data_IF_954785032074
#
_entry.id   IF_954785032074
#
_cell.length_a   1.000
_cell.length_b   1.000
_cell.length_c   1.000
_cell.angle_alpha   90.00
_cell.angle_beta   90.00
_cell.angle_gamma   90.00
#
_symmetry.space_group_name_H-M   'P 1'
#
loop_
_entity.id
_entity.type
_entity.pdbx_description
1 polymer ?
#
# COMPACT_ATOMS: atom_id res chain seq x y z
N UNK A 1 36.13 39.99 -62.78
CA UNK A 1 35.48 39.29 -63.50
C UNK A 1 34.92 37.95 -63.08
N UNK A 2 34.10 37.47 -62.51
CA UNK A 2 32.88 36.61 -62.13
C UNK A 2 33.39 35.19 -61.45
N UNK A 3 32.59 34.45 -60.59
CA UNK A 3 32.19 33.28 -59.96
C UNK A 3 33.07 31.95 -59.59
N UNK A 4 32.78 31.74 -58.53
CA UNK A 4 32.16 30.87 -57.73
C UNK A 4 32.23 30.64 -56.46
N UNK A 5 30.60 30.67 -56.00
CA UNK A 5 30.40 29.74 -55.15
C UNK A 5 30.54 28.66 -54.75
N UNK A 6 30.30 28.64 -52.91
CA UNK A 6 30.22 27.24 -52.19
C UNK A 6 29.12 28.02 -51.36
N UNK A 7 28.38 27.57 -51.18
CA UNK A 7 26.78 27.31 -49.89
C UNK A 7 27.55 26.87 -48.50
N UNK A 8 27.68 27.31 -47.62
CA UNK A 8 27.32 26.79 -46.57
C UNK A 8 25.89 26.41 -45.80
N UNK A 9 25.58 25.44 -45.98
CA UNK A 9 24.42 25.04 -45.69
C UNK A 9 24.38 25.60 -44.35
N UNK A 10 23.47 26.30 -43.67
CA UNK A 10 22.95 26.38 -42.35
C UNK A 10 22.44 25.51 -41.59
N UNK A 11 22.97 24.17 -41.45
CA UNK A 11 22.11 23.23 -40.63
C UNK A 11 21.94 23.36 -39.75
N UNK A 12 21.01 24.15 -39.08
CA UNK A 12 20.04 24.63 -37.67
C UNK A 12 19.59 23.24 -37.14
N UNK A 13 20.27 22.45 -35.86
CA UNK A 13 19.25 21.53 -35.67
C UNK A 13 17.83 21.69 -35.63
N UNK A 14 17.25 21.14 -36.44
CA UNK A 14 15.86 21.06 -36.07
C UNK A 14 15.08 20.33 -34.70
N UNK A 15 14.07 20.94 -33.92
CA UNK A 15 13.75 20.44 -32.80
C UNK A 15 12.64 18.82 -33.34
N UNK A 16 13.87 18.19 -33.02
CA UNK A 16 12.82 16.87 -32.93
C UNK A 16 11.82 16.14 -31.98
N UNK A 17 12.69 17.21 -30.62
CA UNK A 17 11.58 16.42 -29.71
C UNK A 17 10.35 17.21 -29.68
N UNK A 18 9.49 18.55 -29.62
CA UNK A 18 8.72 18.97 -30.15
C UNK A 18 7.46 18.07 -31.18
N UNK A 19 8.07 17.56 -32.39
CA UNK A 19 7.47 16.58 -32.97
C UNK A 19 6.81 15.52 -32.48
N UNK A 20 7.84 14.55 -31.92
CA UNK A 20 7.24 13.32 -31.20
C UNK A 20 6.67 13.14 -29.94
N UNK A 21 6.01 14.25 -29.25
CA UNK A 21 5.14 14.69 -28.45
C UNK A 21 3.69 15.22 -29.31
N UNK A 22 3.72 15.92 -30.04
CA UNK A 22 2.28 15.98 -30.55
C UNK A 22 2.18 14.90 -31.49
N UNK A 23 2.68 14.22 -32.03
CA UNK A 23 2.06 13.05 -32.65
C UNK A 23 1.48 11.61 -31.99
N UNK A 24 2.40 11.69 -30.55
CA UNK A 24 1.97 11.29 -29.66
C UNK A 24 0.52 11.56 -29.02
N UNK A 25 0.33 12.40 -29.13
CA UNK A 25 -0.85 13.26 -28.30
C UNK A 25 -1.78 13.05 -29.74
N UNK A 26 -1.73 13.32 -30.90
CA UNK A 26 -2.71 13.06 -31.63
C UNK A 26 -3.23 11.88 -32.01
N UNK A 27 -2.17 10.83 -32.03
CA UNK A 27 -2.51 9.78 -32.25
C UNK A 27 -3.28 8.82 -31.24
N UNK A 28 -2.99 9.17 -29.62
CA UNK A 28 -3.90 9.04 -28.57
C UNK A 28 -5.13 9.73 -28.71
N UNK A 29 -5.60 11.00 -29.52
CA UNK A 29 -6.22 11.13 -29.91
C UNK A 29 -7.48 10.61 -30.60
N UNK A 30 -6.93 10.69 -31.62
CA UNK A 30 -7.59 9.48 -32.27
C UNK A 30 -7.93 8.24 -31.91
N UNK A 31 -7.05 7.18 -31.72
CA UNK A 31 -7.41 6.12 -30.65
C UNK A 31 -8.41 6.31 -29.95
N UNK A 32 -8.79 7.62 -28.75
CA UNK A 32 -9.62 8.03 -28.00
C UNK A 32 -11.22 8.13 -28.65
N UNK A 33 -11.14 8.94 -29.65
CA UNK A 33 -12.29 9.56 -30.12
C UNK A 33 -13.03 8.00 -31.40
N UNK A 34 -12.19 7.27 -31.44
CA UNK A 34 -12.96 6.23 -32.33
C UNK A 34 -13.23 5.18 -30.91
N UNK A 35 -13.08 5.41 -29.78
CA UNK A 35 -13.78 4.19 -28.93
C UNK A 35 -15.06 4.43 -28.64
N UNK A 36 -16.10 3.57 -28.17
CA UNK A 36 -17.20 3.98 -27.40
C UNK A 36 -16.89 4.37 -26.32
N UNK A 37 -17.86 5.23 -25.67
CA UNK A 37 -17.76 6.09 -24.23
C UNK A 37 -17.58 5.03 -23.21
N UNK A 38 -18.12 3.73 -23.10
CA UNK A 38 -17.62 2.62 -21.82
C UNK A 38 -16.30 2.05 -22.04
N UNK A 39 -15.73 1.62 -23.45
CA UNK A 39 -14.39 1.19 -23.38
C UNK A 39 -13.62 2.62 -23.24
N UNK A 40 -13.70 3.64 -23.90
CA UNK A 40 -12.88 4.68 -23.08
C UNK A 40 -12.91 5.45 -21.76
N UNK A 41 -13.76 5.36 -20.72
CA UNK A 41 -13.97 5.07 -19.53
C UNK A 41 -13.06 4.28 -18.80
N UNK A 42 -13.52 2.83 -19.07
CA UNK A 42 -12.58 1.78 -18.63
C UNK A 42 -11.21 1.81 -19.04
N UNK A 43 -11.05 2.40 -19.69
CA UNK A 43 -9.30 2.24 -20.20
C UNK A 43 -8.76 3.65 -19.43
N UNK A 44 -9.07 4.72 -19.45
CA UNK A 44 -9.20 5.67 -18.47
C UNK A 44 -9.11 5.63 -17.39
N UNK A 45 -10.02 4.73 -16.44
CA UNK A 45 -9.65 3.85 -15.29
C UNK A 45 -8.71 3.19 -15.06
N UNK A 46 -8.67 2.22 -16.15
CA UNK A 46 -7.36 0.91 -15.77
C UNK A 46 -6.34 1.84 -16.01
N UNK A 47 -6.10 2.98 -16.57
CA UNK A 47 -4.86 3.45 -16.65
C UNK A 47 -4.37 3.70 -14.91
N UNK A 48 -5.47 4.25 -14.31
CA UNK A 48 -4.65 4.69 -13.56
C UNK A 48 -4.09 3.85 -11.94
N UNK A 49 -4.37 2.26 -12.79
CA UNK A 49 -3.79 0.46 -12.38
C UNK A 49 -2.51 0.42 -12.50
N UNK A 50 -1.88 -0.34 -12.04
CA UNK A 50 -0.63 -1.11 -12.32
C UNK A 50 -0.60 -2.21 -13.12
N UNK A 51 -1.69 -3.04 -12.54
CA UNK A 51 -2.25 -4.55 -13.40
C UNK A 51 -3.89 -4.33 -12.56
N UNK A 52 -4.85 -5.31 -13.43
CA UNK A 52 -6.07 -5.48 -13.70
C UNK A 52 -6.18 -6.54 -13.74
N UNK A 53 -7.75 -7.29 -13.50
CA UNK A 53 -8.14 -8.46 -14.24
C UNK A 53 -9.73 -8.44 -14.86
N UNK A 54 -10.37 -9.19 -15.37
CA UNK A 54 -11.47 -8.89 -15.77
C UNK A 54 -12.46 -8.67 -14.28
N UNK A 55 -12.51 -9.57 -13.47
CA UNK A 55 -13.23 -9.02 -12.02
C UNK A 55 -13.09 -8.08 -11.70
N UNK A 56 -11.98 -7.18 -11.76
CA UNK A 56 -11.52 -5.77 -11.02
C UNK A 56 -11.61 -5.00 -11.66
N UNK A 57 -11.53 -5.11 -13.43
CA UNK A 57 -12.55 -4.15 -14.31
C UNK A 57 -14.04 -3.93 -14.22
N UNK A 58 -15.09 -5.21 -13.82
CA UNK A 58 -16.28 -5.21 -13.65
C UNK A 58 -16.46 -4.77 -12.54
N UNK A 59 -15.82 -4.42 -11.25
CA UNK A 59 -16.54 -4.04 -9.88
C UNK A 59 -16.02 -2.05 -10.11
N UNK A 60 -14.79 -1.73 -10.92
CA UNK A 60 -14.42 -0.30 -10.79
C UNK A 60 -15.19 0.34 -12.23
N UNK A 61 -15.01 -0.23 -13.14
CA UNK A 61 -15.36 0.58 -14.88
C UNK A 61 -17.36 0.07 -14.60
N UNK A 62 -17.78 0.36 -13.91
CA UNK A 62 -19.30 -0.38 -13.77
C UNK A 62 -19.91 1.29 -14.14
N UNK A 63 -20.33 1.30 -15.50
CA UNK A 63 -21.38 2.20 -16.15
C UNK A 63 -22.64 2.45 -14.76
N UNK A 64 -23.15 4.08 -15.04
CA UNK A 64 -24.10 4.34 -14.18
C UNK A 64 -25.33 3.44 -14.87
N UNK A 65 -25.82 2.82 -13.76
CA UNK A 65 -26.68 1.76 -14.16
C UNK A 65 -27.69 1.74 -14.87
N UNK A 66 -28.11 3.22 -15.38
CA UNK A 66 -29.34 3.49 -16.29
C UNK A 66 -29.09 3.27 -17.93
N UNK A 67 -27.31 3.41 -17.97
CA UNK A 67 -26.55 3.68 -19.54
C UNK A 67 -25.98 2.52 -19.93
N UNK A 68 -25.67 1.78 -19.18
CA UNK A 68 -24.77 -0.18 -19.31
C UNK A 68 -25.72 -0.97 -19.72
N UNK A 69 -25.23 -0.59 -21.35
CA UNK A 69 -25.59 -2.48 -22.23
C UNK A 69 -25.79 -3.32 -21.11
N UNK A 70 -26.69 -4.30 -21.32
CA UNK A 70 -27.39 -5.46 -20.53
C UNK A 70 -26.10 -6.58 -20.76
N UNK A 71 -24.95 -6.34 -21.04
CA UNK A 71 -23.94 -7.59 -21.32
C UNK A 71 -22.48 -7.49 -20.97
N UNK A 72 -22.80 -5.52 -20.25
CA UNK A 72 -20.81 -5.04 -19.87
C UNK A 72 -20.18 -5.59 -18.78
N UNK A 73 -19.45 -6.28 -19.40
CA UNK A 73 -18.33 -7.21 -17.88
C UNK A 73 -17.03 -7.12 -18.45
N UNK A 74 -16.41 -6.94 -17.22
CA UNK A 74 -14.73 -7.01 -17.45
C UNK A 74 -13.97 -7.88 -18.61
N UNK A 75 -14.31 -9.22 -18.58
CA UNK A 75 -14.03 -10.11 -19.72
C UNK A 75 -14.42 -9.38 -21.20
N UNK A 76 -15.90 -8.56 -21.51
CA UNK A 76 -15.97 -7.61 -22.90
C UNK A 76 -15.50 -6.81 -22.85
N UNK A 77 -14.76 -6.35 -21.79
CA UNK A 77 -13.64 -5.06 -21.66
C UNK A 77 -12.51 -5.34 -22.11
N UNK A 78 -11.87 -6.38 -21.77
CA UNK A 78 -10.92 -6.89 -21.55
C UNK A 78 -10.42 -7.62 -23.12
N UNK A 79 -11.55 -8.26 -23.49
CA UNK A 79 -11.44 -8.86 -24.95
C UNK A 79 -11.64 -7.69 -25.82
N UNK A 80 -12.31 -6.56 -25.87
CA UNK A 80 -12.27 -5.55 -26.75
C UNK A 80 -10.56 -4.82 -26.66
N UNK A 81 -10.46 -4.26 -25.74
CA UNK A 81 -8.86 -4.21 -25.96
C UNK A 81 -7.75 -4.95 -26.08
N UNK A 82 -8.52 -6.38 -26.54
CA UNK A 82 -7.08 -7.20 -27.41
C UNK A 82 -7.68 -7.02 -28.99
N UNK A 83 -9.20 -7.22 -29.19
CA UNK A 83 -9.73 -7.51 -30.49
C UNK A 83 -9.32 -5.99 -30.99
N UNK A 84 -9.05 -4.86 -30.64
CA UNK A 84 -8.50 -3.12 -31.14
C UNK A 84 -6.95 -3.01 -31.15
N UNK A 85 -6.26 -4.05 -30.56
CA UNK A 85 -4.86 -4.33 -30.14
C UNK A 85 -4.25 -3.00 -29.70
N UNK A 86 -5.00 -2.57 -28.14
CA UNK A 86 -4.80 -1.22 -27.55
C UNK A 86 -3.90 -1.22 -26.58
N UNK A 87 -2.75 -1.67 -26.66
CA UNK A 87 -1.08 -2.40 -26.29
C UNK A 87 -1.81 -2.95 -24.83
N UNK A 88 -2.33 -4.09 -24.83
CA UNK A 88 -2.55 -4.73 -23.42
C UNK A 88 -1.60 -6.00 -23.52
N UNK A 89 -0.91 -5.82 -22.13
CA UNK A 89 -0.17 -7.14 -21.93
C UNK A 89 -0.47 -8.04 -21.08
N UNK A 90 -0.06 -9.41 -21.07
CA UNK A 90 -0.59 -10.46 -20.31
C UNK A 90 0.18 -10.46 -19.19
N UNK A 91 0.26 -11.16 -17.83
CA UNK A 91 1.18 -10.47 -16.76
C UNK A 91 1.12 -12.46 -16.51
N UNK A 92 0.14 -13.79 -17.27
CA UNK A 92 0.40 -14.67 -16.45
C UNK A 92 0.28 -15.26 -18.07
N UNK A 93 0.70 -17.06 -17.69
CA UNK A 93 -0.04 -17.92 -18.79
C UNK A 93 -1.69 -17.71 -19.16
N UNK A 94 -2.07 -17.72 -17.99
CA UNK A 94 -3.52 -18.02 -17.99
C UNK A 94 -4.88 -16.69 -18.74
N UNK A 95 -3.73 -15.92 -18.74
CA UNK A 95 -4.63 -14.28 -19.14
C UNK A 95 -5.34 -13.92 -18.36
N UNK A 96 -5.34 -14.04 -16.72
CA UNK A 96 -5.96 -13.42 -15.64
C UNK A 96 -5.38 -12.61 -15.44
N UNK A 97 -4.11 -11.89 -15.05
CA UNK A 97 -4.04 -10.82 -14.81
C UNK A 97 -3.28 -9.75 -16.18
N UNK A 98 -3.68 -8.45 -16.70
CA UNK A 98 -2.96 -7.87 -17.36
C UNK A 98 -2.49 -6.29 -17.15
N UNK A 99 -1.80 -5.88 -17.21
CA UNK A 99 -1.26 -3.85 -17.66
C UNK A 99 -1.62 -3.73 -19.01
N UNK A 100 -1.74 -2.21 -19.12
CA UNK A 100 -1.43 -1.50 -20.33
C UNK A 100 0.35 -1.09 -20.49
N UNK A 101 0.92 -1.41 -21.93
CA UNK A 101 2.13 -0.63 -21.93
C UNK A 101 2.30 0.57 -21.18
N UNK A 102 3.33 0.73 -20.81
CA UNK A 102 3.45 1.63 -19.60
C UNK A 102 3.44 2.97 -20.16
N UNK A 103 4.15 3.37 -21.47
CA UNK A 103 4.14 4.69 -22.59
C UNK A 103 2.43 4.97 -22.63
N UNK A 104 1.57 4.47 -23.13
CA UNK A 104 0.18 4.44 -23.42
C UNK A 104 -0.56 4.37 -22.22
N UNK A 105 0.00 3.73 -21.08
CA UNK A 105 -0.50 4.13 -19.78
C UNK A 105 -0.39 5.65 -19.19
N UNK A 106 1.01 6.27 -19.72
CA UNK A 106 0.97 7.75 -19.00
C UNK A 106 0.37 8.38 -19.94
N UNK A 107 0.26 8.13 -21.37
CA UNK A 107 -0.52 9.34 -22.15
C UNK A 107 -1.89 9.11 -21.54
N UNK A 108 -2.55 8.28 -21.38
CA UNK A 108 -3.71 7.57 -20.86
C UNK A 108 -4.32 8.65 -19.39
N UNK A 109 -3.20 8.76 -18.49
CA UNK A 109 -3.12 9.24 -16.94
C UNK A 109 -3.03 11.18 -17.88
N UNK A 110 -2.20 11.35 -18.73
CA UNK A 110 -2.22 12.82 -18.82
C UNK A 110 -3.58 13.17 -20.06
N UNK A 111 -3.83 12.53 -20.12
CA UNK A 111 -5.43 12.93 -21.47
C UNK A 111 -6.49 12.89 -19.94
N UNK A 112 -6.31 11.18 -18.90
CA UNK A 112 -7.38 11.39 -17.75
C UNK A 112 -7.56 12.66 -16.66
N UNK A 113 -6.09 13.05 -16.87
CA UNK A 113 -6.18 14.38 -15.81
C UNK A 113 -6.67 15.57 -16.64
N UNK A 114 -6.74 15.56 -17.64
CA UNK A 114 -8.23 16.90 -18.44
C UNK A 114 -9.69 16.57 -18.21
N UNK A 115 -9.87 15.09 -17.70
CA UNK A 115 -11.12 14.37 -17.35
C UNK A 115 -11.83 14.06 -16.16
N UNK A 116 -10.97 13.67 -15.15
CA UNK A 116 -11.28 14.01 -13.62
C UNK A 116 -10.32 14.44 -13.07
N UNK A 117 -11.08 14.95 -11.80
CA UNK A 117 -11.01 15.75 -11.27
C UNK A 117 -10.09 15.04 -10.26
N UNK A 118 -9.03 15.72 -8.95
CA UNK A 118 -7.97 15.13 -8.26
C UNK A 118 -8.91 14.07 -7.09
N UNK A 119 -10.12 14.63 -6.75
CA UNK A 119 -10.95 13.58 -6.23
C UNK A 119 -11.79 12.13 -6.73
N UNK A 120 -12.20 12.47 -8.20
CA UNK A 120 -11.99 11.56 -8.76
C UNK A 120 -11.31 10.17 -8.96
N UNK A 121 -10.13 10.80 -8.81
CA UNK A 121 -9.02 9.60 -9.70
C UNK A 121 -8.45 9.14 -7.84
N UNK A 122 -8.35 9.80 -6.88
CA UNK A 122 -8.19 9.48 -5.35
C UNK A 122 -9.34 8.34 -5.55
N UNK A 123 -11.22 8.00 -5.92
CA UNK A 123 -12.00 7.63 -5.59
C UNK A 123 -11.77 6.00 -6.53
N UNK A 124 -10.57 6.62 -7.55
CA UNK A 124 -10.60 5.25 -8.36
C UNK A 124 -9.97 4.40 -7.74
N UNK A 125 -8.41 5.12 -6.89
CA UNK A 125 -7.45 4.41 -6.34
C UNK A 125 -8.33 3.92 -4.69
N UNK A 126 -9.25 4.50 -3.95
CA UNK A 126 -9.89 3.96 -2.90
C UNK A 126 -10.59 2.83 -3.41
N UNK A 127 -11.66 3.06 -4.63
CA UNK A 127 -12.46 1.74 -4.86
C UNK A 127 -11.33 0.21 -5.12
N UNK A 128 -10.06 0.27 -5.90
CA UNK A 128 -9.36 -0.08 -6.34
C UNK A 128 -8.93 -1.00 -5.32
N UNK A 129 -8.46 -0.15 -4.20
CA UNK A 129 -7.82 -0.54 -2.87
C UNK A 129 -8.80 -1.58 -2.50
N UNK A 130 -9.67 -0.84 -1.78
CA UNK A 130 -10.86 -2.00 -1.29
C UNK A 130 -11.24 -2.90 -1.95
N UNK A 131 -11.10 -3.34 -3.41
CA UNK A 131 -11.45 -4.35 -4.42
C UNK A 131 -10.19 -5.39 -3.53
N UNK A 132 -8.91 -5.00 -4.27
CA UNK A 132 -7.74 -5.90 -3.76
C UNK A 132 -7.30 -6.43 -2.33
N UNK A 133 -8.57 -5.94 -0.99
CA UNK A 133 -8.35 -5.71 0.31
C UNK A 133 -8.98 -6.99 0.42
N UNK A 134 -10.45 -7.47 -0.52
CA UNK A 134 -11.80 -8.36 0.01
C UNK A 134 -11.04 -9.49 -0.94
N UNK A 135 -9.81 -9.64 -1.84
CA UNK A 135 -9.16 -10.42 -2.62
C UNK A 135 -7.95 -10.94 -1.91
N UNK A 136 -8.09 -10.52 -1.09
CA UNK A 136 -6.73 -10.89 0.07
C UNK A 136 -5.05 -10.66 -0.59
N UNK A 137 -5.23 -9.16 -1.41
CA UNK A 137 -4.07 -8.48 -2.02
C UNK A 137 -3.73 -7.23 -1.53
N UNK A 138 -3.17 -7.55 0.27
CA UNK A 138 -2.69 -6.66 1.09
C UNK A 138 -1.52 -5.82 0.27
N UNK A 139 -0.52 -5.42 -0.89
CA UNK A 139 0.20 -5.10 -1.16
C UNK A 139 -0.35 -3.73 -1.70
N UNK A 140 -1.00 -4.31 -2.83
CA UNK A 140 -2.14 -3.49 -3.60
C UNK A 140 -2.84 -3.04 -3.03
N UNK A 141 -3.70 -3.40 -1.91
CA UNK A 141 -4.44 -2.81 -1.57
C UNK A 141 -4.16 -1.44 -0.45
N UNK A 142 -2.66 -1.69 0.53
CA UNK A 142 -2.28 -0.71 0.95
C UNK A 142 -1.89 0.93 -0.09
N UNK A 143 -1.33 0.39 -1.15
CA UNK A 143 -0.72 1.09 -2.18
C UNK A 143 -2.06 1.76 -2.96
N UNK A 144 -2.76 1.36 -2.92
CA UNK A 144 -4.29 2.33 -3.79
C UNK A 144 -4.76 3.14 -2.42
N UNK A 145 -5.15 2.66 -1.37
CA UNK A 145 -5.72 3.22 -0.54
C UNK A 145 -4.86 4.30 0.12
N UNK A 146 -3.32 4.18 0.29
CA UNK A 146 -2.96 5.56 0.52
C UNK A 146 -2.72 6.82 -0.26
N UNK A 147 -2.58 5.91 -1.94
CA UNK A 147 -2.69 6.95 -3.06
C UNK A 147 -4.09 8.12 -3.12
N UNK A 148 -5.25 6.83 -2.83
CA UNK A 148 -6.22 7.69 -2.82
C UNK A 148 -7.12 8.74 -1.53
N UNK A 149 -5.52 8.26 -0.51
CA UNK A 149 -6.13 9.33 0.78
C UNK A 149 -7.03 8.83 1.69
N UNK A 150 -7.02 7.16 1.88
CA UNK A 150 -8.00 6.19 2.66
C UNK A 150 -7.33 5.88 3.47
N UNK A 151 -6.59 6.69 4.40
CA UNK A 151 -5.12 6.22 5.31
C UNK A 151 -6.24 5.34 6.29
N UNK A 152 -7.48 5.50 7.38
CA UNK A 152 -8.54 4.40 7.71
C UNK A 152 -8.04 3.30 6.94
N UNK A 153 -8.54 3.01 5.75
CA UNK A 153 -8.84 1.78 5.46
C UNK A 153 -7.34 1.02 4.58
N UNK A 154 -6.31 2.09 4.73
CA UNK A 154 -4.85 1.34 4.41
C UNK A 154 -4.28 0.81 5.55
N UNK A 155 -4.64 1.40 6.90
CA UNK A 155 -4.24 1.24 8.33
C UNK A 155 -4.47 -0.14 9.10
N UNK A 156 -5.92 -0.54 8.22
CA UNK A 156 -6.50 -1.74 9.09
C UNK A 156 -6.21 -2.76 7.86
N UNK A 157 -5.94 -2.49 7.08
CA UNK A 157 -5.15 -4.01 6.16
C UNK A 157 -4.05 -3.97 6.39
N UNK A 158 -3.17 -3.04 7.40
CA UNK A 158 -1.97 -3.38 7.86
C UNK A 158 -2.13 -3.74 9.18
N UNK A 159 -2.98 -3.35 9.80
CA UNK A 159 -3.34 -4.54 11.08
C UNK A 159 -4.04 -5.93 11.03
N UNK A 160 -4.50 -5.79 9.97
CA UNK A 160 -5.34 -7.46 9.88
C UNK A 160 -4.32 -8.69 9.35
N UNK A 161 -2.49 -8.13 8.38
CA UNK A 161 -2.09 -9.13 8.14
C UNK A 161 -0.53 -8.49 9.27
N UNK A 162 -0.06 -7.46 9.59
CA UNK A 162 0.70 -7.41 9.95
C UNK A 162 1.62 -8.55 10.80
N UNK A 163 0.58 -9.07 12.08
CA UNK A 163 1.58 -10.17 12.44
C UNK A 163 1.82 -11.46 11.70
N UNK A 164 0.64 -12.03 10.72
CA UNK A 164 1.00 -12.76 9.83
C UNK A 164 2.62 -12.48 8.97
N UNK A 165 2.51 -11.51 9.10
CA UNK A 165 4.43 -10.88 8.18
C UNK A 165 5.01 -11.05 9.26
N UNK A 166 5.38 -10.83 10.23
CA UNK A 166 5.93 -11.06 11.62
C UNK A 166 6.30 -12.77 11.77
N UNK A 167 4.92 -13.27 11.94
CA UNK A 167 5.58 -14.38 12.32
C UNK A 167 6.42 -15.41 10.89
N UNK A 168 5.48 -14.90 10.09
CA UNK A 168 6.66 -15.30 8.84
C UNK A 168 8.07 -14.61 8.38
N UNK A 169 8.47 -13.99 9.19
CA UNK A 169 9.76 -13.07 9.20
C UNK A 169 10.10 -12.22 7.84
N UNK A 170 8.72 -11.87 7.14
CA UNK A 170 8.78 -10.80 6.23
C UNK A 170 8.84 -9.75 6.18
N UNK A 171 9.56 -9.13 7.11
CA UNK A 171 10.22 -8.03 7.73
C UNK A 171 10.64 -6.61 6.50
N UNK A 172 10.61 -6.76 5.48
CA UNK A 172 10.82 -6.42 4.90
C UNK A 172 9.92 -5.39 4.19
N UNK A 173 8.71 -6.52 3.77
CA UNK A 173 7.65 -6.30 3.42
C UNK A 173 6.15 -5.58 4.51
N UNK A 174 6.75 -5.44 5.62
CA UNK A 174 6.33 -4.39 6.27
C UNK A 174 6.63 -3.37 6.64
N UNK A 175 7.97 -3.22 6.42
CA UNK A 175 8.72 -1.73 6.60
C UNK A 175 8.08 -1.32 5.03
N UNK A 176 8.06 -1.70 4.13
CA UNK A 176 7.83 -1.26 2.79
C UNK A 176 6.01 -0.69 2.92
N UNK A 177 5.69 -1.62 3.30
CA UNK A 177 3.84 -1.10 3.73
C UNK A 177 3.86 0.18 4.80
N UNK A 178 4.11 0.31 5.54
CA UNK A 178 4.70 1.33 6.28
C UNK A 178 4.86 2.86 5.82
N UNK A 179 6.44 3.06 5.24
CA UNK A 179 6.74 3.88 4.16
C UNK A 179 5.65 4.47 3.59
N UNK A 180 4.80 3.60 2.58
CA UNK A 180 3.79 3.99 1.64
C UNK A 180 3.06 5.33 2.38
N UNK A 181 2.57 5.49 3.79
CA UNK A 181 2.11 6.32 4.46
C UNK A 181 3.22 7.68 4.20
N UNK A 182 2.04 8.93 4.20
CA UNK A 182 3.08 9.99 4.82
C UNK A 182 3.54 9.96 5.91
N UNK A 183 4.42 10.85 6.06
CA UNK A 183 5.31 10.87 7.47
C UNK A 183 4.59 11.77 8.29
N UNK A 184 3.68 12.43 8.25
CA UNK A 184 2.45 13.13 8.99
C UNK A 184 1.41 11.94 9.55
N UNK A 185 1.01 11.55 8.91
CA UNK A 185 0.03 10.09 8.71
C UNK A 185 0.76 9.38 9.71
N UNK A 186 1.57 8.49 9.70
CA UNK A 186 2.76 7.48 10.53
C UNK A 186 2.88 8.17 12.02
N UNK A 187 3.14 9.59 11.65
CA UNK A 187 3.41 10.20 13.13
C UNK A 187 2.47 10.71 13.66
N UNK A 188 0.70 10.29 13.45
CA UNK A 188 -0.43 10.96 14.24
C UNK A 188 -0.99 9.04 14.45
N UNK A 189 -0.75 8.13 14.18
CA UNK A 189 -1.43 6.97 14.41
C UNK A 189 -0.75 6.17 15.32
N UNK A 190 -1.91 5.70 15.86
CA UNK A 190 -1.17 4.65 17.51
C UNK A 190 -0.70 3.57 16.33
N UNK A 191 -1.33 2.89 15.82
CA UNK A 191 -1.16 1.46 15.14
C UNK A 191 0.13 1.62 14.09
N UNK A 192 0.29 2.56 13.59
CA UNK A 192 1.29 2.68 12.91
C UNK A 192 2.66 3.14 13.33
N UNK A 193 1.85 3.81 14.40
CA UNK A 193 3.68 3.74 15.19
C UNK A 193 4.07 2.69 16.33
N UNK A 194 2.78 2.01 16.32
CA UNK A 194 3.38 0.52 17.18
C UNK A 194 3.48 -0.61 16.16
N UNK A 195 3.47 -0.49 15.08
CA UNK A 195 4.25 -1.32 14.13
C UNK A 195 5.54 -1.19 14.02
N UNK A 196 6.24 0.30 13.19
CA UNK A 196 7.13 0.86 13.76
C UNK A 196 8.03 0.56 14.93
N UNK A 197 7.57 0.34 16.17
CA UNK A 197 8.12 0.42 17.24
C UNK A 197 8.78 -0.87 17.35
N UNK A 198 7.79 -2.05 16.56
CA UNK A 198 8.33 -3.54 16.77
C UNK A 198 9.28 -3.45 15.69
N UNK A 199 9.48 -2.96 14.60
CA UNK A 199 10.30 -2.72 13.14
C UNK A 199 12.13 -2.37 14.29
N UNK A 200 11.48 -1.15 14.56
CA UNK A 200 13.23 -1.15 15.40
C UNK A 200 13.35 -1.94 16.02
N UNK A 201 12.34 -2.54 16.92
CA UNK A 201 13.09 -3.70 17.89
C UNK A 201 13.98 -4.89 17.16
N UNK A 202 12.72 -5.33 15.95
CA UNK A 202 13.78 -6.36 15.23
C UNK A 202 14.72 -5.88 14.95
N UNK A 203 14.95 -5.17 13.89
CA UNK A 203 16.26 -4.20 13.99
C UNK A 203 17.11 -3.86 14.79
N UNK A 204 17.30 -4.58 15.99
CA UNK A 204 18.22 -3.82 17.37
C UNK A 204 18.23 -2.06 17.51
N UNK A 205 17.52 -1.45 17.06
CA UNK A 205 17.40 -0.25 17.15
C UNK A 205 17.08 0.71 18.61
N UNK A 206 17.82 -0.14 19.50
CA UNK A 206 17.11 0.24 21.02
C UNK A 206 16.66 1.67 21.54
N UNK A 207 17.55 2.61 20.66
CA UNK A 207 17.54 4.53 21.01
C UNK A 207 15.95 4.67 20.15
N UNK A 208 15.93 3.90 18.73
CA UNK A 208 14.67 4.41 18.06
C UNK A 208 13.47 3.54 19.14
N UNK A 209 13.63 2.26 19.21
CA UNK A 209 12.75 1.43 19.76
C UNK A 209 11.83 2.12 21.25
N UNK A 210 13.04 2.49 22.06
CA UNK A 210 12.55 3.25 22.80
C UNK A 210 11.72 4.56 22.48
N UNK A 211 12.12 5.65 22.11
CA UNK A 211 11.56 6.72 21.29
C UNK A 211 9.94 6.40 20.65
N UNK A 212 9.66 5.30 19.93
CA UNK A 212 8.51 4.57 19.26
C UNK A 212 7.94 4.48 19.99
N UNK A 213 8.19 3.65 21.07
CA UNK A 213 7.21 2.82 22.32
C UNK A 213 6.77 3.78 23.00
N UNK A 214 7.26 5.24 23.92
CA UNK A 214 6.88 5.93 23.87
C UNK A 214 5.85 7.14 23.21
N UNK A 215 5.95 6.60 22.19
CA UNK A 215 5.43 7.52 21.01
C UNK A 215 3.71 7.10 21.21
N UNK A 216 3.95 5.47 20.73
CA UNK A 216 3.11 4.72 20.66
C UNK A 216 2.11 4.94 21.93
N UNK A 217 2.53 4.52 22.70
CA UNK A 217 2.02 5.00 24.28
C UNK A 217 1.47 6.47 24.74
N UNK A 218 1.41 7.06 24.41
CA UNK A 218 1.19 8.64 24.12
C UNK A 218 0.13 8.62 23.19
N UNK A 219 0.10 8.28 21.91
CA UNK A 219 -0.92 7.98 20.93
C UNK A 219 -1.95 7.20 21.53
N UNK A 220 -1.72 6.56 22.40
CA UNK A 220 -3.16 5.22 23.11
C UNK A 220 -4.44 6.42 23.21
N UNK A 221 -4.23 7.32 23.84
CA UNK A 221 -5.17 8.59 23.89
C UNK A 221 -5.99 9.01 22.61
N UNK A 222 -5.40 9.15 21.49
CA UNK A 222 -6.44 9.04 20.54
C UNK A 222 -7.36 7.83 19.90
N UNK A 223 -7.30 6.83 20.88
CA UNK A 223 -7.91 5.85 20.47
C UNK A 223 -9.29 5.39 22.04
N UNK A 224 -10.05 4.94 21.33
CA UNK A 224 -11.18 4.72 22.29
C UNK A 224 -10.85 3.38 23.69
N UNK A 225 -10.72 3.65 24.74
CA UNK A 225 -10.17 2.69 25.82
C UNK A 225 -11.01 1.48 25.77
N UNK A 226 -9.71 0.22 25.81
CA UNK A 226 -10.24 -1.14 25.27
C UNK A 226 -10.93 -1.41 24.24
N UNK A 227 -11.03 -0.64 22.86
CA UNK A 227 -10.92 -0.80 21.40
C UNK A 227 -9.92 -2.11 21.39
N UNK A 228 -9.95 -3.01 20.13
CA UNK A 228 -9.18 -3.52 19.62
C UNK A 228 -7.72 -3.24 19.33
N UNK A 229 -7.96 -1.92 18.65
CA UNK A 229 -6.96 -1.11 18.31
C UNK A 229 -6.00 -0.97 19.23
N UNK A 230 -6.85 -0.47 20.50
CA UNK A 230 -6.31 0.12 21.62
C UNK A 230 -5.15 -0.53 22.65
N UNK A 231 -6.40 -2.30 22.58
CA UNK A 231 -5.24 -3.67 23.19
C UNK A 231 -3.97 -3.90 22.59
N UNK A 232 -4.15 -3.92 21.14
CA UNK A 232 -2.92 -4.63 20.39
C UNK A 232 -1.48 -3.32 20.24
N UNK A 233 -2.24 -2.01 20.47
CA UNK A 233 -1.02 -1.26 20.47
C UNK A 233 -0.24 -1.03 21.63
N UNK A 234 -1.29 -1.13 22.90
CA UNK A 234 -0.95 -1.55 24.69
C UNK A 234 -0.44 -2.67 24.94
N UNK A 235 -0.69 -3.65 24.10
CA UNK A 235 0.17 -5.05 24.43
C UNK A 235 1.37 -5.26 23.70
N UNK A 236 1.70 -4.32 22.36
CA UNK A 236 2.75 -4.19 21.62
C UNK A 236 3.63 -3.80 22.49
N UNK A 237 3.73 -2.62 22.87
CA UNK A 237 4.09 -1.34 23.54
C UNK A 237 4.40 -2.12 24.97
N UNK A 238 3.60 -2.59 25.58
CA UNK A 238 3.60 -3.52 27.11
C UNK A 238 4.79 -4.48 26.97
N UNK A 239 4.54 -5.55 25.76
CA UNK A 239 6.06 -6.65 25.56
C UNK A 239 7.02 -6.06 25.10
N UNK A 240 7.29 -5.00 24.47
CA UNK A 240 8.53 -4.41 24.10
C UNK A 240 9.30 -3.54 25.52
N UNK A 241 8.21 -2.67 25.75
CA UNK A 241 8.69 -1.97 27.33
C UNK A 241 9.49 -3.44 28.18
N UNK A 242 8.90 -4.17 28.70
CA UNK A 242 8.97 -4.82 29.62
C UNK A 242 9.98 -6.03 29.37
N UNK A 243 10.65 -6.69 27.85
CA UNK A 243 11.84 -6.96 27.13
C UNK A 243 13.27 -5.91 27.24
N UNK A 244 12.50 -4.66 27.37
CA UNK A 244 13.98 -3.43 27.37
C UNK A 244 14.56 -3.42 28.85
N UNK A 245 13.36 -3.64 30.14
CA UNK A 245 13.49 -3.60 31.81
C UNK A 245 14.10 -4.85 31.85
N UNK A 246 14.32 -6.04 31.07
CA UNK A 246 15.38 -6.84 31.04
C UNK A 246 16.63 -6.51 31.55
N UNK A 247 17.04 -5.47 30.51
CA UNK A 247 18.50 -4.87 31.32
C UNK A 247 18.53 -4.07 32.26
N UNK A 248 17.66 -3.36 32.81
CA UNK A 248 17.40 -2.69 33.85
C UNK A 248 17.14 -3.79 35.14
N UNK A 249 16.86 -4.72 34.87
CA UNK A 249 17.00 -5.96 36.17
C UNK A 249 15.70 -5.28 37.00
N UNK A 250 14.25 -4.55 36.92
CA UNK A 250 13.29 -4.61 37.85
C UNK A 250 11.83 -5.75 37.58
N UNK A 251 12.28 -7.00 38.55
CA UNK A 251 11.29 -8.04 38.19
C UNK A 251 9.73 -7.65 37.86
N UNK A 252 9.86 -6.78 39.05
CA UNK A 252 8.06 -6.57 39.01
C UNK A 252 7.63 -5.65 37.52
N UNK A 253 8.45 -4.51 37.40
CA UNK A 253 8.03 -3.62 36.18
C UNK A 253 8.03 -4.79 35.26
N UNK A 254 8.84 -5.42 35.06
CA UNK A 254 9.17 -6.50 34.13
C UNK A 254 7.92 -7.34 33.45
N UNK A 255 7.36 -8.37 34.52
CA UNK A 255 6.63 -8.54 35.02
C UNK A 255 5.11 -8.44 34.60
N UNK A 256 4.99 -7.37 35.26
CA UNK A 256 3.46 -6.39 34.64
C UNK A 256 3.57 -6.23 33.64
N UNK A 257 4.56 -5.85 32.83
CA UNK A 257 3.95 -5.20 31.03
C UNK A 257 4.08 -6.57 30.43
N UNK A 258 4.78 -7.54 30.86
CA UNK A 258 4.88 -8.63 30.03
C UNK A 258 4.00 -9.64 29.93
N UNK A 259 3.11 -9.90 31.28
CA UNK A 259 1.80 -10.32 31.69
C UNK A 259 0.58 -9.31 30.59
N UNK A 260 0.64 -7.64 31.21
CA UNK A 260 -0.48 -7.42 30.20
C UNK A 260 -0.31 -7.08 28.86
N UNK A 261 0.96 -7.52 27.97
CA UNK A 261 1.22 -8.34 27.04
C UNK A 261 0.39 -9.42 26.22
N UNK A 262 0.43 -10.14 27.08
CA UNK A 262 -0.15 -11.14 26.90
C UNK A 262 -1.46 -11.66 27.36
N UNK A 263 -2.07 -10.48 27.92
CA UNK A 263 -3.38 -10.62 28.05
C UNK A 263 -4.46 -9.91 26.39
N UNK A 264 -3.44 -9.00 26.47
CA UNK A 264 -4.32 -7.87 25.12
C UNK A 264 -3.52 -8.50 24.16
N UNK A 265 -2.65 -8.90 23.62
CA UNK A 265 -2.32 -9.48 22.47
C UNK A 265 -2.95 -10.39 22.11
N UNK A 266 -3.75 -10.37 20.46
CA UNK A 266 -4.27 -11.44 19.52
C UNK A 266 -3.47 -12.63 19.44
N UNK A 267 -3.90 -13.79 19.63
CA UNK A 267 -3.51 -14.81 19.63
C UNK A 267 -2.40 -15.37 18.63
N UNK A 268 -2.82 -14.94 17.44
CA UNK A 268 -2.08 -14.73 16.18
C UNK A 268 -0.69 -13.71 16.54
N UNK A 269 -0.35 -12.92 17.69
CA UNK A 269 0.89 -12.16 17.63
C UNK A 269 1.68 -12.66 18.48
N UNK A 270 2.33 -14.09 17.51
CA UNK A 270 3.27 -15.21 17.72
C UNK A 270 4.17 -14.45 18.44
N UNK A 271 5.12 -13.39 17.68
CA UNK A 271 6.57 -13.15 17.91
C UNK A 271 6.45 -12.14 19.37
N UNK A 272 5.76 -11.34 19.49
CA UNK A 272 5.44 -10.40 20.84
C UNK A 272 4.76 -11.32 21.97
N UNK A 273 3.69 -12.23 21.86
CA UNK A 273 3.24 -13.15 22.74
C UNK A 273 4.61 -13.85 23.43
N UNK A 274 5.67 -14.52 22.28
CA UNK A 274 6.48 -15.23 22.63
C UNK A 274 7.65 -14.57 23.91
N UNK A 275 8.28 -13.12 22.99
CA UNK A 275 8.95 -12.79 23.82
C UNK A 275 8.27 -12.21 24.92
N UNK A 276 6.94 -11.80 25.46
CA UNK A 276 6.30 -11.39 26.84
C UNK A 276 6.52 -12.85 27.47
N UNK A 277 5.97 -14.07 27.36
CA UNK A 277 6.36 -15.39 27.71
C UNK A 277 7.83 -15.52 28.18
N UNK A 278 8.57 -15.24 27.26
CA UNK A 278 10.34 -15.49 27.87
C UNK A 278 10.55 -14.46 28.98
N UNK A 279 10.29 -12.91 28.58
CA UNK A 279 10.47 -12.25 29.59
C UNK A 279 10.03 -12.67 31.10
N UNK A 280 8.48 -12.95 31.13
CA UNK A 280 7.78 -13.78 32.28
C UNK A 280 8.66 -14.47 32.96
N UNK A 281 8.98 -15.47 31.89
CA UNK A 281 10.16 -16.78 32.46
C UNK A 281 11.52 -16.20 33.28
N UNK A 282 12.38 -14.74 32.77
CA UNK A 282 13.19 -14.21 33.16
C UNK A 282 12.88 -13.41 34.29
N UNK A 283 12.19 -12.57 34.57
CA UNK A 283 11.63 -12.19 35.67
C UNK A 283 11.24 -13.31 36.75
N UNK A 284 10.30 -14.36 36.87
CA UNK A 284 10.38 -15.61 38.05
C UNK A 284 11.78 -15.91 38.31
N UNK A 285 12.81 -15.73 37.07
CA UNK A 285 14.67 -16.24 37.49
C UNK A 285 14.95 -15.46 38.07
N UNK A 286 14.96 -14.21 38.48
CA UNK A 286 15.07 -13.08 38.71
C UNK A 286 14.73 -12.98 40.32
N UNK A 287 13.29 -13.52 40.66
CA UNK A 287 13.06 -13.63 41.91
C UNK A 287 13.52 -14.82 42.69
N UNK A 288 13.79 -15.84 42.08
CA UNK A 288 13.93 -17.22 42.54
C UNK A 288 12.49 -18.58 42.46
N UNK A 289 11.95 -17.55 41.74
CA UNK A 289 10.82 -18.57 42.18
C UNK A 289 10.68 -19.46 40.74
N UNK A 290 11.34 -20.59 41.13
CA UNK A 290 11.51 -21.87 40.02
C UNK A 290 10.50 -22.80 40.02
N UNK A 291 9.37 -22.82 40.40
CA UNK A 291 8.45 -24.03 40.47
C UNK A 291 7.55 -23.81 39.44
N UNK A 292 7.18 -22.76 39.01
CA UNK A 292 5.95 -22.23 37.60
C UNK A 292 6.88 -22.11 36.36
N UNK A 293 7.73 -22.70 36.14
CA UNK A 293 8.23 -22.45 35.17
C UNK A 293 8.41 -23.55 34.13
N UNK A 294 7.69 -24.65 34.35
CA UNK A 294 8.03 -26.28 33.47
C UNK A 294 6.48 -25.76 32.77
#
# INVERSE_FOLDING_TARGET
MALRQRDQDDIRPHDESIDSHHLQEYLLAEIMNSLDPLLREGLLITAWLDRFCPALCSALCRPDAAAAPDNWTGEVFVRRLREDNLFLISLDSEARWFRLHHLFRDMLRAWGRNQFSEAEIAAIHCRAGAWFARNGLPDEAIRYLVLGGDYDAAEQVVQQHRYALMNSEQWPRLERWLRQFPAEVRETRATLAGADCVLAMHMGQYRMTISLARKAEALLATLPPGSANYNEVLGEVSAITAALALAEGSPEVLMSGAQRAVELLPMDALLLRSLATGVIAGGMQMRGDYEDGR
#
